data_IF_098461018923
#
_entry.id   IF_098461018923
#
_cell.length_a   1.000
_cell.length_b   1.000
_cell.length_c   1.000
_cell.angle_alpha   90.00
_cell.angle_beta   90.00
_cell.angle_gamma   90.00
#
_symmetry.space_group_name_H-M   'P 1'
#
loop_
_entity.id
_entity.type
_entity.pdbx_description
1 polymer ?
#
# COMPACT_ATOMS: atom_id res chain seq x y z
N UNK A 1 -10.90 -6.72 6.21
CA UNK A 1 -10.16 -5.45 5.36
C UNK A 1 -11.33 -5.27 4.22
N UNK A 2 -11.00 -4.03 3.74
CA UNK A 2 -11.59 -3.52 2.87
C UNK A 2 -12.61 -4.56 1.69
N UNK A 3 -11.73 -5.29 1.52
CA UNK A 3 -12.01 -6.11 0.15
C UNK A 3 -13.54 -6.77 0.84
N UNK A 4 -14.01 -7.17 2.05
CA UNK A 4 -14.25 -8.11 2.58
C UNK A 4 -16.39 -7.21 2.00
N UNK A 5 -16.22 -5.95 2.21
CA UNK A 5 -17.42 -4.83 1.98
C UNK A 5 -18.42 -5.12 0.32
N UNK A 6 -18.83 -4.95 -0.42
CA UNK A 6 -19.48 -5.62 -1.59
C UNK A 6 -19.68 -4.27 -1.87
N UNK A 7 -20.21 -3.04 -1.24
CA UNK A 7 -20.48 -1.60 -1.34
C UNK A 7 -18.90 -0.86 -1.58
N UNK A 8 -17.91 -0.87 -0.79
CA UNK A 8 -16.52 -0.72 -1.05
C UNK A 8 -16.03 -1.31 -2.18
N UNK A 9 -15.85 -2.06 -2.55
CA UNK A 9 -15.58 -3.14 -3.52
C UNK A 9 -15.86 -1.86 -4.86
N UNK A 10 -17.50 -2.26 -4.99
CA UNK A 10 -18.05 -1.49 -6.24
C UNK A 10 -17.98 -0.15 -6.28
N UNK A 11 -17.35 0.87 -5.28
CA UNK A 11 -17.11 2.62 -5.64
C UNK A 11 -15.49 2.44 -5.73
N UNK A 12 -14.90 1.42 -5.48
CA UNK A 12 -13.50 1.27 -6.11
C UNK A 12 -13.14 1.29 -7.33
N UNK A 13 -13.77 0.27 -8.00
CA UNK A 13 -14.07 0.04 -8.90
C UNK A 13 -14.65 1.26 -9.66
N UNK A 14 -15.41 1.56 -9.35
CA UNK A 14 -15.83 2.71 -10.02
C UNK A 14 -14.90 4.23 -9.84
N UNK A 15 -14.54 4.34 -8.94
CA UNK A 15 -13.37 5.50 -8.65
C UNK A 15 -12.15 5.52 -9.79
N UNK A 16 -11.94 3.67 -9.29
CA UNK A 16 -10.43 3.36 -10.63
C UNK A 16 -11.25 3.58 -12.33
N UNK A 17 -11.96 3.79 -12.58
CA UNK A 17 -12.39 3.63 -13.95
C UNK A 17 -12.91 5.06 -14.31
N UNK A 18 -13.48 5.55 -13.10
CA UNK A 18 -13.47 7.10 -13.56
C UNK A 18 -11.98 7.95 -13.26
N UNK A 19 -11.04 7.63 -13.11
CA UNK A 19 -9.66 8.41 -13.08
C UNK A 19 -8.22 7.31 -13.80
N UNK A 20 -9.11 6.21 -14.83
CA UNK A 20 -8.34 5.97 -15.67
C UNK A 20 -6.88 5.17 -15.35
N UNK A 21 -7.10 4.72 -14.30
CA UNK A 21 -5.90 4.56 -13.48
C UNK A 21 -5.23 2.59 -13.79
N UNK A 22 -6.09 2.29 -13.87
CA UNK A 22 -5.81 0.65 -14.27
C UNK A 22 -5.50 0.31 -15.41
N UNK A 23 -4.60 -0.33 -16.02
CA UNK A 23 -3.81 -1.58 -17.07
C UNK A 23 -5.77 -1.79 -18.12
N UNK A 24 -5.75 -1.49 -19.49
CA UNK A 24 -6.45 -1.99 -20.09
C UNK A 24 -6.80 -3.11 -19.97
N UNK A 25 -5.66 -4.55 -19.33
CA UNK A 25 -6.01 -5.59 -19.51
C UNK A 25 -5.84 -6.05 -18.15
N UNK A 26 -6.54 -5.54 -17.20
CA UNK A 26 -6.85 -5.54 -15.49
C UNK A 26 -8.09 -5.61 -15.53
N UNK A 27 -8.69 -7.15 -15.22
CA UNK A 27 -9.92 -6.92 -14.40
C UNK A 27 -10.60 -5.83 -13.29
N UNK A 28 -10.69 -4.94 -13.47
CA UNK A 28 -11.22 -4.15 -11.54
C UNK A 28 -11.54 -5.21 -10.75
N UNK A 29 -12.36 -6.33 -10.82
CA UNK A 29 -12.75 -7.21 -9.97
C UNK A 29 -11.73 -7.75 -9.61
N UNK A 30 -10.33 -8.28 -10.02
CA UNK A 30 -9.00 -8.72 -9.41
C UNK A 30 -9.00 -7.58 -8.71
N UNK A 31 -8.51 -6.57 -8.89
CA UNK A 31 -8.11 -5.80 -8.26
C UNK A 31 -8.93 -5.18 -7.28
N UNK A 32 -10.24 -5.66 -6.70
CA UNK A 32 -10.96 -5.16 -5.75
C UNK A 32 -10.65 -6.27 -4.30
N UNK A 33 -10.29 -7.63 -5.06
CA UNK A 33 -9.70 -8.42 -4.07
C UNK A 33 -8.60 -7.90 -3.26
N UNK A 34 -7.67 -7.23 -3.60
CA UNK A 34 -6.59 -6.74 -2.95
C UNK A 34 -7.09 -5.21 -1.66
N UNK A 35 -8.13 -4.81 -2.01
CA UNK A 35 -8.53 -3.47 -1.20
C UNK A 35 -8.03 -4.36 0.06
N UNK A 36 -7.15 -2.81 1.07
CA UNK A 36 -7.43 -3.15 2.48
C UNK A 36 -8.10 -1.70 2.83
N UNK A 37 -8.19 -0.53 2.54
CA UNK A 37 -8.78 0.08 3.11
C UNK A 37 -9.29 1.18 1.96
N UNK A 38 -10.63 2.08 2.82
CA UNK A 38 -11.31 3.02 2.08
C UNK A 38 -11.66 4.33 3.05
N UNK A 39 -11.13 5.24 2.23
CA UNK A 39 -12.00 6.85 2.76
C UNK A 39 -12.85 7.42 2.14
N UNK A 40 -14.11 7.52 3.20
CA UNK A 40 -15.24 8.55 2.35
C UNK A 40 -15.21 9.62 2.71
N UNK A 41 -15.88 10.56 1.92
CA UNK A 41 -16.09 11.78 2.65
C UNK A 41 -17.34 12.37 1.91
N UNK A 42 -18.65 12.76 2.75
CA UNK A 42 -19.89 13.17 2.42
C UNK A 42 -20.90 12.05 1.51
N UNK A 43 -20.00 10.82 2.07
CA UNK A 43 -20.30 9.49 1.28
C UNK A 43 -19.87 8.98 -0.25
N UNK A 44 -19.20 9.76 -0.75
CA UNK A 44 -18.15 9.44 -1.56
C UNK A 44 -16.82 9.63 -1.21
N UNK A 45 -16.45 7.88 -2.31
CA UNK A 45 -15.26 7.58 -2.17
C UNK A 45 -14.13 8.07 -2.66
N UNK A 46 -13.12 8.57 -1.55
CA UNK A 46 -12.05 9.72 -1.91
C UNK A 46 -10.38 9.14 -2.20
N UNK A 47 -10.57 7.49 -1.62
CA UNK A 47 -9.48 7.30 -1.93
C UNK A 47 -9.96 5.89 -1.00
N UNK A 48 -8.75 4.54 -1.89
CA UNK A 48 -8.40 3.01 -1.56
C UNK A 48 -6.99 3.07 -1.54
N UNK A 49 -6.28 1.84 -0.73
CA UNK A 49 -5.19 1.04 -0.23
C UNK A 49 -5.12 -0.04 -1.06
N UNK A 50 -4.40 -1.06 -1.27
CA UNK A 50 -5.07 -2.41 -2.09
C UNK A 50 -3.04 -2.76 -1.53
N UNK A 51 -3.57 -4.06 -1.18
CA UNK A 51 -2.92 -4.63 -0.64
C UNK A 51 -2.02 -6.34 -1.06
N UNK A 52 -0.75 -6.45 -1.64
CA UNK A 52 -0.62 -8.03 -2.03
C UNK A 52 0.62 -8.61 -1.48
N UNK A 53 0.45 -9.52 -1.29
CA UNK A 53 1.41 -10.50 -0.26
C UNK A 53 2.25 -10.91 -1.48
N UNK A 54 4.02 -10.46 -1.78
CA UNK A 54 4.36 -11.49 -2.73
C UNK A 54 5.97 -11.47 -1.97
N UNK A 55 7.17 -12.25 -2.29
CA UNK A 55 8.22 -12.04 -2.02
C UNK A 55 8.97 -10.91 -2.74
N UNK A 56 9.51 -10.15 -1.86
CA UNK A 56 10.70 -9.17 -2.26
C UNK A 56 11.96 -10.25 -2.24
N UNK A 57 12.33 -9.98 -3.77
CA UNK A 57 13.82 -11.07 -4.04
C UNK A 57 14.94 -10.30 -3.08
N UNK A 58 15.42 -8.96 -3.29
CA UNK A 58 16.52 -8.50 -2.80
C UNK A 58 16.58 -9.24 -1.29
N UNK A 59 15.71 -9.09 -0.45
CA UNK A 59 15.54 -9.64 1.07
C UNK A 59 14.94 -11.33 1.12
N UNK A 60 14.74 -11.97 -0.14
CA UNK A 60 14.32 -13.44 0.32
C UNK A 60 13.05 -13.49 1.20
N UNK A 61 12.19 -12.44 1.40
CA UNK A 61 11.17 -12.07 2.18
C UNK A 61 10.10 -11.75 2.14
N UNK A 62 8.96 -12.26 2.48
CA UNK A 62 7.34 -11.72 1.97
C UNK A 62 6.88 -10.66 2.64
N UNK A 63 6.53 -9.99 1.99
CA UNK A 63 5.89 -8.14 2.56
C UNK A 63 4.65 -8.51 1.61
N UNK A 64 3.75 -7.48 2.09
CA UNK A 64 2.55 -7.03 2.15
C UNK A 64 3.36 -5.65 0.81
N UNK A 65 2.98 -6.31 -0.32
CA UNK A 65 3.00 -4.68 -1.61
C UNK A 65 1.82 -3.67 -1.34
N UNK A 66 2.15 -2.74 -0.56
CA UNK A 66 0.89 -1.51 -0.53
C UNK A 66 1.28 -0.73 -1.73
N UNK A 67 -0.15 0.01 -2.30
CA UNK A 67 -0.74 0.53 -2.78
C UNK A 67 -1.75 1.62 -2.30
N UNK A 68 -1.77 2.92 -3.02
CA UNK A 68 -2.96 3.64 -2.57
C UNK A 68 -3.37 4.43 -3.98
N UNK A 69 -4.41 4.44 -3.75
CA UNK A 69 -5.06 5.74 -5.02
C UNK A 69 -5.75 7.00 -4.45
N UNK A 70 -5.67 8.08 -4.52
CA UNK A 70 -6.60 9.51 -3.73
C UNK A 70 -6.96 10.15 -4.75
N UNK A 71 -8.11 10.16 -5.06
CA UNK A 71 -8.79 10.98 -5.80
C UNK A 71 -7.95 13.04 -5.54
N UNK A 72 -7.84 13.55 -6.98
CA UNK A 72 -6.68 14.53 -7.12
C UNK A 72 -7.51 15.79 -6.15
N UNK A 73 -8.38 15.59 -6.18
CA UNK A 73 -9.52 16.70 -5.40
C UNK A 73 -8.71 17.00 -3.48
N UNK A 74 -8.43 15.65 -3.25
CA UNK A 74 -7.96 15.48 -2.27
C UNK A 74 -6.64 14.81 -1.35
N UNK A 75 -5.91 15.39 -2.60
CA UNK A 75 -4.39 15.20 -2.44
C UNK A 75 -3.74 16.14 -1.44
N UNK A 76 -2.65 16.05 -1.25
CA UNK A 76 -1.98 16.80 -0.35
C UNK A 76 -2.40 16.88 0.97
N UNK A 77 -3.20 16.46 1.52
CA UNK A 77 -3.79 16.42 2.93
C UNK A 77 -3.40 15.50 4.01
N UNK A 78 -2.41 14.78 3.81
CA UNK A 78 -2.24 13.45 4.65
C UNK A 78 -2.46 12.42 4.38
N UNK A 79 -3.52 12.45 3.73
CA UNK A 79 -4.32 10.80 3.64
C UNK A 79 -3.46 9.74 2.93
N UNK A 80 -2.86 9.74 2.50
CA UNK A 80 -1.60 9.11 1.82
C UNK A 80 -1.27 8.43 2.87
N UNK A 81 -0.34 9.12 4.11
CA UNK A 81 0.52 8.71 5.26
C UNK A 81 -0.67 8.05 6.02
N UNK A 82 -2.18 8.51 6.23
CA UNK A 82 -3.13 7.89 6.90
C UNK A 82 -2.96 6.20 6.44
N UNK A 83 -3.57 5.88 5.36
CA UNK A 83 -3.70 4.59 4.49
C UNK A 83 -2.26 4.01 4.42
N UNK A 84 -0.88 4.53 4.69
CA UNK A 84 0.07 3.40 4.85
C UNK A 84 0.26 3.32 6.43
N UNK A 85 0.29 4.11 7.46
CA UNK A 85 0.23 3.75 8.80
C UNK A 85 -1.30 2.48 9.57
N UNK A 86 -2.07 3.05 8.32
CA UNK A 86 -3.28 2.19 8.82
C UNK A 86 -3.09 0.89 8.18
N UNK A 87 -3.39 0.63 6.77
CA UNK A 87 -2.63 -0.60 6.29
C UNK A 87 -1.59 -1.44 6.61
N UNK A 88 -0.43 -0.93 7.25
CA UNK A 88 0.50 -1.59 7.86
C UNK A 88 0.13 -2.15 9.53
N UNK A 89 -0.77 -1.09 10.06
CA UNK A 89 -1.16 -2.07 11.32
C UNK A 89 -2.42 -3.22 10.92
N UNK A 90 -3.11 -2.87 10.06
CA UNK A 90 -3.71 -4.29 9.61
C UNK A 90 -3.10 -5.58 9.19
N UNK A 91 -2.15 -4.94 8.22
CA UNK A 91 -1.22 -6.13 8.36
C UNK A 91 -0.46 -6.78 8.95
N UNK A 92 0.20 -5.66 9.74
CA UNK A 92 0.81 -6.22 11.34
C UNK A 92 -0.11 -7.51 12.31
N UNK A 93 -1.27 -7.11 11.99
CA UNK A 93 -2.20 -7.85 13.21
C UNK A 93 -2.81 -9.23 12.48
N UNK A 94 -2.48 -9.15 11.22
CA UNK A 94 -3.06 -10.12 10.42
C UNK A 94 -1.65 -10.80 10.36
N UNK A 95 -0.85 -10.59 9.92
CA UNK A 95 0.40 -11.66 9.93
C UNK A 95 0.82 -12.29 11.52
N UNK A 96 0.47 -11.62 12.59
CA UNK A 96 0.20 -12.31 13.86
C UNK A 96 0.02 -13.53 13.94
N UNK A 97 -1.57 -13.48 13.65
CA UNK A 97 -2.78 -14.35 13.64
C UNK A 97 -1.70 -15.26 12.10
N UNK A 98 -1.54 -15.12 11.22
CA UNK A 98 -1.13 -16.05 10.44
C UNK A 98 0.39 -16.53 10.41
N UNK A 99 0.68 -16.81 11.43
CA UNK A 99 2.40 -17.05 10.93
C UNK A 99 3.07 -18.25 10.22
N UNK A 100 2.22 -18.63 9.52
CA UNK A 100 2.63 -19.82 8.65
C UNK A 100 2.88 -18.92 7.17
N UNK A 101 2.24 -17.77 6.99
CA UNK A 101 2.74 -17.11 5.90
C UNK A 101 3.90 -15.78 6.00
N UNK A 102 4.65 -15.98 6.97
CA UNK A 102 5.77 -15.14 7.26
C UNK A 102 5.89 -14.21 6.56
N UNK A 103 5.49 -13.34 6.21
CA UNK A 103 5.07 -11.48 6.27
C UNK A 103 5.92 -10.90 7.50
N UNK A 104 7.08 -10.06 6.98
CA UNK A 104 7.41 -9.38 7.51
C UNK A 104 7.64 -8.17 7.64
N UNK A 105 6.81 -7.55 7.11
CA UNK A 105 6.53 -6.46 6.90
C UNK A 105 5.49 -5.70 5.52
N UNK A 106 5.82 -4.65 5.30
CA UNK A 106 4.78 -3.69 4.63
C UNK A 106 5.87 -2.88 3.26
N UNK A 107 5.71 -3.49 2.18
CA UNK A 107 6.37 -2.85 1.30
C UNK A 107 5.98 -1.95 -0.08
N UNK A 108 6.38 -0.65 -0.26
CA UNK A 108 6.29 0.12 -1.65
C UNK A 108 7.00 0.50 -2.10
N UNK A 109 6.35 0.66 -3.56
CA UNK A 109 7.28 0.81 -4.86
C UNK A 109 6.97 2.64 -4.83
N UNK A 110 8.16 3.31 -4.50
CA UNK A 110 7.95 4.90 -4.81
C UNK A 110 7.35 5.54 -6.24
N UNK A 111 6.64 5.71 -6.68
CA UNK A 111 6.02 6.14 -7.95
C UNK A 111 5.79 7.73 -7.93
N UNK A 112 5.41 8.51 -6.86
CA UNK A 112 5.07 9.49 -6.78
C UNK A 112 6.47 11.03 -6.78
N UNK A 113 6.60 11.26 -7.91
CA UNK A 113 7.56 12.38 -7.75
C UNK A 113 7.30 13.76 -6.66
N UNK A 114 6.31 13.79 -6.42
CA UNK A 114 6.04 14.58 -5.06
C UNK A 114 6.74 13.81 -3.70
N UNK A 115 6.87 13.14 -3.87
CA UNK A 115 7.86 12.26 -2.70
C UNK A 115 9.42 12.62 -3.22
N UNK A 116 10.15 13.11 -4.14
CA UNK A 116 11.40 13.13 -4.39
C UNK A 116 12.15 13.96 -3.47
N UNK A 117 11.95 14.39 -2.91
CA UNK A 117 12.94 15.53 -1.37
C UNK A 117 13.04 14.26 -0.10
N UNK A 118 11.89 13.42 -0.03
CA UNK A 118 11.95 11.98 1.20
C UNK A 118 12.93 10.98 -0.06
N UNK A 119 12.42 10.57 -0.83
CA UNK A 119 13.41 9.53 -1.56
C UNK A 119 14.75 9.47 -1.68
N UNK A 120 15.64 10.94 -1.13
CA UNK A 120 17.01 11.22 -1.18
C UNK A 120 16.96 10.38 0.13
N UNK A 121 16.33 10.53 1.43
CA UNK A 121 16.64 9.90 2.69
C UNK A 121 16.90 7.98 2.43
N UNK A 122 17.66 7.81 3.07
CA UNK A 122 18.18 6.23 2.87
C UNK A 122 16.59 5.80 3.86
N UNK A 123 16.28 6.03 5.14
CA UNK A 123 15.55 6.11 6.09
C UNK A 123 13.98 7.29 6.21
N UNK A 124 12.67 6.70 5.50
CA UNK A 124 11.62 7.73 6.13
C UNK A 124 10.99 7.46 7.36
N UNK A 125 11.75 8.41 8.33
CA UNK A 125 11.19 8.50 9.56
C UNK A 125 10.74 9.67 10.02
N UNK A 126 9.08 9.94 9.35
CA UNK A 126 7.86 11.08 9.03
C UNK A 126 6.89 10.50 10.03
N UNK A 127 6.45 11.24 10.73
CA UNK A 127 5.00 10.88 11.50
C UNK A 127 4.15 9.83 10.72
N UNK A 128 4.13 8.75 10.90
CA UNK A 128 3.43 8.25 10.12
C UNK A 128 3.77 7.37 8.61
N UNK A 129 5.18 7.96 8.99
CA UNK A 129 5.88 6.91 7.23
C UNK A 129 6.50 5.46 7.85
N UNK A 130 6.40 5.93 9.42
CA UNK A 130 6.94 4.32 10.16
C UNK A 130 8.43 3.66 9.68
N UNK A 131 9.02 4.38 9.69
CA UNK A 131 10.61 4.19 9.03
C UNK A 131 11.01 3.21 7.79
N UNK A 132 10.68 3.39 6.69
CA UNK A 132 10.47 2.64 5.16
C UNK A 132 11.73 2.99 4.94
N UNK A 133 12.39 1.65 4.70
CA UNK A 133 14.11 1.75 4.20
C UNK A 133 14.07 1.31 3.28
N UNK A 134 15.05 2.09 2.32
CA UNK A 134 15.55 1.95 1.26
C UNK A 134 16.12 0.17 0.92
N UNK A 135 16.10 -0.37 0.13
CA UNK A 135 16.05 -2.16 0.19
C UNK A 135 16.46 -2.21 -0.91
N UNK A 136 16.32 -1.49 -2.13
CA UNK A 136 16.40 -1.43 -3.41
C UNK A 136 15.76 -1.07 -5.11
N UNK A 137 15.45 -1.44 -6.17
CA UNK A 137 15.20 -0.62 -7.13
C UNK A 137 14.54 -1.82 -8.02
N UNK A 138 13.63 -1.27 -8.70
CA UNK A 138 13.18 -2.12 -9.86
C UNK A 138 13.83 -2.05 -10.59
N UNK A 139 13.27 -2.80 -11.96
CA UNK A 139 13.78 -2.83 -12.83
C UNK A 139 14.25 -1.29 -13.96
N UNK A 140 12.63 -0.73 -13.68
CA UNK A 140 12.64 0.93 -13.96
C UNK A 140 13.47 1.84 -13.36
N UNK A 141 14.29 1.68 -12.44
CA UNK A 141 14.58 2.15 -11.55
C UNK A 141 14.20 2.99 -10.48
N UNK A 142 13.14 2.51 -10.42
CA UNK A 142 12.05 3.02 -8.79
C UNK A 142 12.34 2.26 -7.67
N UNK A 143 12.56 3.11 -6.47
CA UNK A 143 12.91 2.64 -5.43
C UNK A 143 11.97 1.35 -4.55
N UNK A 144 12.29 0.67 -4.18
CA UNK A 144 12.04 0.16 -3.36
C UNK A 144 12.07 0.22 -1.79
N UNK A 145 11.09 0.75 -1.23
CA UNK A 145 10.93 0.45 0.83
C UNK A 145 10.62 -0.29 1.05
N UNK A 146 10.85 -0.32 2.49
CA UNK A 146 10.23 -1.96 3.55
C UNK A 146 10.07 -1.16 4.48
N UNK A 147 9.05 -1.24 5.67
CA UNK A 147 8.63 -0.98 7.06
C UNK A 147 8.51 -2.42 7.40
N UNK A 148 9.67 -2.63 8.40
CA UNK A 148 9.43 -4.32 9.33
C UNK A 148 8.83 -4.25 10.10
N UNK A 149 7.93 -5.31 10.42
CA UNK A 149 6.98 -5.83 11.48
C UNK A 149 8.19 -5.41 12.89
N UNK A 150 7.48 -4.97 14.21
CA UNK A 150 8.36 -5.19 15.27
C UNK A 150 8.28 -6.91 15.57
N UNK A 151 7.49 -7.64 15.18
CA UNK A 151 7.75 -8.99 15.20
C UNK A 151 8.00 -9.99 14.46
N UNK A 152 8.64 -9.22 13.04
CA UNK A 152 9.42 -9.83 12.37
C UNK A 152 10.80 -10.51 12.85
N UNK A 153 10.52 -11.74 12.44
CA UNK A 153 12.09 -12.55 12.91
C UNK A 153 12.70 -13.44 11.27
N UNK A 154 13.92 -13.59 11.04
CA UNK A 154 14.10 -13.71 10.41
C UNK A 154 14.65 -15.10 10.61
N UNK A 155 14.53 -16.41 9.38
CA UNK A 155 14.48 -17.99 9.56
C UNK A 155 16.38 -17.94 9.72
#
# INVERSE_FOLDING_TARGET
MARDDAKVAADAVALWTRLGVLPPDLDPGIRAKELCAAAYHDGELIGVSTMVLDMLPQLKARFGFFRCLIAPEYRQQGLARTFGAYSRQLLAEWSKRHPQEKVLGMATIVESSALDEFSKQPVWEAPGMMGLVLVGYTQKGRQIRVSWFEHARLD
#
